data_IF_225608663576
#
_entry.id   IF_225608663576
#
_cell.length_a   1.000
_cell.length_b   1.000
_cell.length_c   1.000
_cell.angle_alpha   90.00
_cell.angle_beta   90.00
_cell.angle_gamma   90.00
#
_symmetry.space_group_name_H-M   'P 1'
#
loop_
_entity.id
_entity.type
_entity.pdbx_description
1 polymer ?
#
# COMPACT_ATOMS: atom_id res chain seq x y z
N UNK A 1 -11.32 3.97 15.80
CA UNK A 1 -12.11 3.31 14.96
C UNK A 1 -11.72 2.78 13.46
N UNK A 2 -11.87 1.57 13.13
CA UNK A 2 -10.83 0.75 12.52
C UNK A 2 -11.32 0.97 10.70
N UNK A 3 -12.38 0.86 10.71
CA UNK A 3 -12.88 1.19 9.37
C UNK A 3 -13.64 2.91 9.08
N UNK A 4 -13.37 3.14 7.72
CA UNK A 4 -13.92 3.88 7.56
C UNK A 4 -14.87 3.62 5.78
N UNK A 5 -16.23 3.76 6.46
CA UNK A 5 -17.20 3.19 5.00
C UNK A 5 -17.80 4.52 4.35
N UNK A 6 -16.68 5.61 3.75
CA UNK A 6 -16.76 6.67 2.61
C UNK A 6 -16.83 5.90 1.18
N UNK A 7 -17.20 5.23 0.56
CA UNK A 7 -17.24 4.18 -0.51
C UNK A 7 -15.91 4.68 -1.40
N UNK A 8 -16.05 4.18 -2.36
CA UNK A 8 -14.48 4.29 -3.58
C UNK A 8 -15.60 4.57 -4.54
N UNK A 9 -14.52 5.51 -5.19
CA UNK A 9 -14.31 6.14 -6.97
C UNK A 9 -13.24 5.16 -7.43
N UNK A 10 -13.23 5.21 -8.34
CA UNK A 10 -12.68 4.48 -9.49
C UNK A 10 -13.02 5.30 -10.88
N UNK A 11 -12.09 6.10 -11.64
CA UNK A 11 -12.14 6.51 -12.85
C UNK A 11 -10.88 6.44 -13.55
N UNK A 12 -11.37 7.27 -14.77
CA UNK A 12 -10.50 6.72 -15.97
C UNK A 12 -10.72 6.11 -17.21
N UNK A 13 -9.46 6.03 -18.39
CA UNK A 13 -10.23 4.62 -19.13
C UNK A 13 -9.69 3.90 -19.56
N UNK A 14 -9.92 2.66 -18.69
CA UNK A 14 -9.49 1.07 -18.46
C UNK A 14 -11.11 0.61 -18.77
N UNK A 15 -11.21 -0.72 -18.94
CA UNK A 15 -11.91 -1.81 -19.04
C UNK A 15 -11.85 -2.11 -17.76
N UNK A 16 -11.08 -2.29 -16.69
CA UNK A 16 -11.10 -2.25 -15.08
C UNK A 16 -12.34 -2.08 -14.36
N UNK A 17 -12.90 -0.70 -15.69
CA UNK A 17 -14.36 -0.04 -14.86
C UNK A 17 -15.18 -0.97 -14.97
N UNK A 18 -15.65 -1.68 -16.11
CA UNK A 18 -16.62 -2.56 -16.47
C UNK A 18 -16.83 -3.20 -15.88
N UNK A 19 -15.44 -4.49 -15.87
CA UNK A 19 -15.52 -5.66 -14.49
C UNK A 19 -15.86 -5.35 -13.18
N UNK A 20 -15.37 -3.91 -12.77
CA UNK A 20 -15.80 -3.35 -11.65
C UNK A 20 -17.60 -3.52 -11.67
N UNK A 21 -18.02 -2.80 -12.70
CA UNK A 21 -19.44 -2.62 -12.33
C UNK A 21 -20.25 -3.82 -12.24
N UNK A 22 -19.48 -4.77 -13.44
CA UNK A 22 -20.11 -6.37 -13.58
C UNK A 22 -20.03 -6.83 -12.35
N UNK A 23 -19.02 -7.43 -11.90
CA UNK A 23 -18.97 -7.95 -10.41
C UNK A 23 -19.14 -7.45 -9.65
N UNK A 24 -19.88 -6.17 -9.47
CA UNK A 24 -20.51 -5.57 -7.99
C UNK A 24 -21.90 -6.61 -8.29
N UNK A 25 -22.31 -6.35 -9.37
CA UNK A 25 -24.25 -6.32 -9.73
C UNK A 25 -24.38 -7.59 -9.51
N UNK A 26 -23.24 -8.68 -10.35
CA UNK A 26 -23.24 -9.88 -10.14
C UNK A 26 -23.40 -10.47 -8.70
N UNK A 27 -22.72 -9.43 -7.58
CA UNK A 27 -22.29 -10.12 -5.78
C UNK A 27 -23.62 -9.70 -5.43
N UNK A 28 -24.75 -8.71 -6.69
CA UNK A 28 -26.09 -7.86 -5.58
C UNK A 28 -25.48 -6.65 -4.49
N UNK A 29 -24.44 -6.03 -5.39
CA UNK A 29 -23.86 -5.06 -4.30
C UNK A 29 -24.03 -3.92 -5.46
N UNK A 30 -24.60 -3.30 -6.25
CA UNK A 30 -24.56 -2.63 -7.33
C UNK A 30 -24.01 -0.82 -6.70
N UNK A 31 -22.80 -0.68 -7.91
CA UNK A 31 -22.52 0.83 -7.99
C UNK A 31 -23.00 1.74 -8.56
N UNK A 32 -22.89 2.54 -8.90
CA UNK A 32 -23.16 3.66 -9.98
C UNK A 32 -22.12 4.42 -10.58
N UNK A 33 -22.81 4.58 -11.74
CA UNK A 33 -22.13 5.36 -12.32
C UNK A 33 -22.08 6.80 -12.50
N UNK A 34 -20.89 7.93 -12.61
CA UNK A 34 -21.67 9.13 -12.38
C UNK A 34 -21.39 10.03 -13.33
N UNK A 35 -22.21 10.95 -13.74
CA UNK A 35 -21.41 12.25 -14.35
C UNK A 35 -20.36 13.53 -13.94
N UNK A 36 -19.74 13.56 -15.07
CA UNK A 36 -18.12 14.31 -14.39
C UNK A 36 -18.70 15.63 -13.47
N UNK A 37 -19.76 16.35 -13.83
CA UNK A 37 -20.21 17.37 -12.53
C UNK A 37 -20.69 17.09 -11.37
N UNK A 38 -21.28 16.20 -11.40
CA UNK A 38 -21.83 15.32 -10.27
C UNK A 38 -20.58 15.08 -8.98
N UNK A 39 -19.38 14.49 -9.62
CA UNK A 39 -18.30 13.54 -9.20
C UNK A 39 -17.68 14.95 -8.58
N UNK A 40 -17.44 16.13 -9.38
CA UNK A 40 -16.92 17.62 -8.92
C UNK A 40 -17.67 18.48 -7.98
N UNK A 41 -18.73 18.24 -7.85
CA UNK A 41 -19.90 18.53 -7.14
C UNK A 41 -19.47 18.19 -5.35
N UNK A 42 -19.93 16.59 -5.19
CA UNK A 42 -19.37 15.99 -4.36
C UNK A 42 -18.37 15.96 -3.50
N UNK A 43 -17.03 15.77 -4.14
CA UNK A 43 -15.51 15.41 -4.35
C UNK A 43 -14.60 16.67 -5.64
N UNK A 44 -15.12 17.60 -4.79
CA UNK A 44 -14.13 18.62 -5.56
C UNK A 44 -12.64 18.81 -4.95
N UNK A 45 -11.72 19.39 -6.13
CA UNK A 45 -9.97 19.13 -5.74
C UNK A 45 -8.96 18.69 -6.63
N UNK A 46 -9.93 17.50 -6.98
CA UNK A 46 -9.06 16.60 -8.43
C UNK A 46 -9.55 16.41 -9.67
N UNK A 47 -8.44 15.88 -10.85
CA UNK A 47 -9.08 15.38 -11.69
C UNK A 47 -9.44 14.62 -12.40
N UNK A 48 -11.37 14.46 -12.59
CA UNK A 48 -11.74 12.86 -12.74
C UNK A 48 -11.02 13.00 -14.74
N UNK A 49 -11.29 11.35 -14.06
CA UNK A 49 -10.96 10.59 -16.20
C UNK A 49 -12.50 11.00 -16.40
N UNK A 50 -12.65 10.22 -17.65
CA UNK A 50 -13.84 10.70 -18.65
C UNK A 50 -15.20 9.52 -18.17
N UNK A 51 -14.91 8.30 -17.34
CA UNK A 51 -15.44 7.40 -17.03
C UNK A 51 -15.28 7.33 -15.52
N UNK A 52 -16.47 7.28 -14.78
CA UNK A 52 -16.26 8.14 -13.31
C UNK A 52 -17.50 6.59 -12.88
N UNK A 53 -17.06 5.83 -11.76
CA UNK A 53 -17.66 4.19 -11.13
C UNK A 53 -17.61 4.80 -9.62
N UNK A 54 -18.82 4.77 -9.02
CA UNK A 54 -18.95 4.79 -7.33
C UNK A 54 -19.36 3.82 -6.80
N UNK A 55 -18.66 3.14 -5.64
CA UNK A 55 -19.08 2.34 -4.55
C UNK A 55 -19.38 2.15 -3.28
N UNK A 56 -20.81 2.51 -3.00
CA UNK A 56 -20.93 2.76 -1.34
C UNK A 56 -20.29 2.30 -0.39
N UNK A 57 -20.32 1.08 -0.54
CA UNK A 57 -19.21 0.00 0.20
C UNK A 57 -18.06 0.12 0.38
N UNK A 58 -17.51 0.82 -0.38
CA UNK A 58 -16.14 1.10 -0.45
C UNK A 58 -15.63 1.70 0.65
N UNK A 59 -14.45 1.94 1.25
CA UNK A 59 -13.72 2.56 2.24
C UNK A 59 -12.32 2.30 2.35
N UNK A 60 -11.35 2.99 3.81
CA UNK A 60 -10.28 2.72 4.24
C UNK A 60 -10.42 1.77 5.15
N UNK A 61 -8.94 0.98 5.61
CA UNK A 61 -8.99 0.90 6.64
C UNK A 61 -7.51 1.04 7.57
N UNK A 62 -7.96 1.31 9.00
CA UNK A 62 -6.64 1.64 9.55
C UNK A 62 -6.14 0.46 9.77
N UNK A 63 -4.64 0.20 9.46
CA UNK A 63 -3.77 -0.80 9.21
C UNK A 63 -2.86 -1.20 10.53
N UNK A 64 -2.80 -0.22 11.04
CA UNK A 64 -1.77 0.24 12.22
C UNK A 64 -2.81 -0.39 13.56
N UNK A 65 -3.97 0.17 13.50
CA UNK A 65 -5.03 -0.30 14.06
C UNK A 65 -5.29 -1.12 14.46
N UNK A 66 -5.89 -1.94 13.04
CA UNK A 66 -6.26 -3.50 12.65
C UNK A 66 -5.00 -3.93 13.30
N UNK A 67 -3.82 -3.94 12.87
CA UNK A 67 -3.01 -4.90 13.40
C UNK A 67 -2.92 -5.18 14.81
N UNK A 68 -2.74 -3.81 15.41
CA UNK A 68 -2.70 -3.40 16.96
C UNK A 68 -3.75 -4.82 17.37
N UNK A 69 -4.92 -4.56 16.88
CA UNK A 69 -6.17 -5.16 17.46
C UNK A 69 -5.69 -6.64 17.25
N UNK A 70 -5.65 -7.09 16.49
CA UNK A 70 -4.67 -8.42 15.78
C UNK A 70 -4.23 -9.21 17.07
N UNK A 71 -2.64 -8.29 17.48
CA UNK A 71 -1.94 -8.69 18.13
C UNK A 71 -2.39 -8.96 19.50
N UNK A 72 -3.36 -8.13 19.89
CA UNK A 72 -3.71 -7.87 21.32
C UNK A 72 -5.13 -9.25 21.59
N UNK A 73 -5.53 -9.46 20.55
CA UNK A 73 -6.32 -10.92 20.54
C UNK A 73 -5.69 -12.04 20.02
N UNK A 74 -4.65 -11.92 19.70
CA UNK A 74 -3.70 -13.03 19.64
C UNK A 74 -2.56 -13.36 21.37
N UNK A 75 -3.10 -11.76 21.55
CA UNK A 75 -1.90 -12.26 23.25
C UNK A 75 -2.58 -12.88 24.46
N UNK A 76 -4.42 -13.72 23.81
CA UNK A 76 -5.17 -13.79 24.46
C UNK A 76 -5.03 -15.50 24.35
N UNK A 77 -4.51 -15.73 23.44
CA UNK A 77 -4.67 -17.46 23.49
C UNK A 77 -3.47 -18.12 23.72
N UNK A 78 -4.15 -19.43 24.31
CA UNK A 78 -3.25 -19.96 25.73
C UNK A 78 -2.43 -20.50 24.78
N UNK A 79 -0.99 -20.66 25.25
CA UNK A 79 0.18 -21.74 24.60
C UNK A 79 0.83 -20.60 23.18
N UNK A 80 -0.07 -19.22 22.99
CA UNK A 80 0.41 -18.52 21.66
C UNK A 80 1.81 -17.98 22.16
N UNK A 81 2.99 -18.30 21.73
CA UNK A 81 3.94 -16.97 21.81
C UNK A 81 4.56 -16.42 20.77
N UNK A 82 4.41 -14.67 21.04
CA UNK A 82 4.90 -13.91 19.94
C UNK A 82 6.28 -13.46 20.26
N UNK A 83 6.88 -13.77 19.12
CA UNK A 83 8.31 -13.19 18.98
C UNK A 83 8.66 -12.09 18.09
N UNK A 84 8.77 -10.90 18.53
CA UNK A 84 9.73 -9.87 17.71
C UNK A 84 10.95 -9.73 18.23
N UNK A 85 11.69 -9.20 16.47
CA UNK A 85 12.95 -8.83 16.43
C UNK A 85 14.04 -9.78 16.13
N UNK A 86 13.29 -10.99 16.41
CA UNK A 86 13.91 -12.14 15.11
C UNK A 86 13.39 -12.84 14.49
N UNK A 87 14.75 -12.37 13.79
CA UNK A 87 14.77 -12.81 12.33
C UNK A 87 14.72 -14.26 11.84
N UNK A 88 13.87 -15.03 10.99
CA UNK A 88 13.81 -16.05 10.68
C UNK A 88 15.11 -16.28 9.45
N UNK A 89 15.95 -16.83 9.16
CA UNK A 89 17.70 -16.90 8.63
C UNK A 89 16.86 -18.40 7.18
N UNK A 90 15.96 -19.83 8.06
CA UNK A 90 16.22 -20.98 7.29
C UNK A 90 14.90 -21.56 7.38
N UNK A 91 14.34 -21.98 6.52
CA UNK A 91 13.45 -23.55 7.01
C UNK A 91 13.95 -24.69 6.47
N UNK A 92 13.99 -25.81 6.96
CA UNK A 92 14.24 -26.99 6.37
C UNK A 92 13.13 -28.36 7.02
N UNK A 93 13.17 -29.22 5.69
CA UNK A 93 12.30 -30.00 6.22
C UNK A 93 12.94 -31.10 6.46
N UNK A 94 12.71 -32.12 7.55
CA UNK A 94 13.24 -33.03 8.03
C UNK A 94 12.73 -34.79 8.29
N UNK A 95 12.55 -35.13 7.05
CA UNK A 95 11.62 -36.22 6.86
C UNK A 95 10.42 -35.33 6.15
N UNK A 96 9.50 -36.47 6.72
CA UNK A 96 8.24 -36.01 6.50
C UNK A 96 6.99 -35.43 7.27
N UNK A 97 7.73 -35.30 9.26
CA UNK A 97 6.86 -35.39 10.14
C UNK A 97 7.59 -33.99 10.81
N UNK A 98 8.60 -33.52 10.22
CA UNK A 98 9.28 -32.13 11.27
C UNK A 98 9.64 -31.67 10.38
N UNK A 99 9.80 -30.10 10.90
CA UNK A 99 10.28 -28.42 9.81
C UNK A 99 10.92 -27.83 11.11
N UNK A 100 12.62 -27.65 10.53
CA UNK A 100 13.25 -27.21 11.13
C UNK A 100 13.41 -25.24 10.84
N UNK A 101 12.99 -24.30 11.84
CA UNK A 101 13.12 -23.10 11.71
C UNK A 101 14.20 -22.75 12.40
N UNK A 102 15.08 -21.98 11.40
CA UNK A 102 16.36 -21.25 12.12
C UNK A 102 16.18 -19.82 11.99
N UNK A 103 16.33 -18.80 13.29
CA UNK A 103 16.73 -17.45 13.46
C UNK A 103 17.80 -16.89 13.94
N UNK A 104 18.15 -16.23 13.80
CA UNK A 104 18.89 -15.36 14.60
C UNK A 104 19.80 -15.38 15.71
N UNK A 105 18.33 -15.94 16.66
CA UNK A 105 18.36 -16.28 17.97
C UNK A 105 18.28 -17.41 18.51
N UNK A 106 18.01 -18.52 17.25
CA UNK A 106 17.84 -19.50 18.11
C UNK A 106 17.16 -20.65 16.88
N UNK A 107 17.12 -21.97 17.29
CA UNK A 107 16.32 -23.12 16.45
C UNK A 107 14.85 -23.09 17.32
N UNK A 108 13.92 -23.32 16.42
CA UNK A 108 12.24 -23.84 16.88
C UNK A 108 12.30 -25.56 15.28
N UNK A 109 11.56 -26.46 16.75
CA UNK A 109 10.86 -27.51 15.50
C UNK A 109 9.44 -27.79 15.57
N UNK A 110 8.90 -27.68 14.33
CA UNK A 110 7.09 -27.85 14.62
C UNK A 110 6.66 -28.80 13.77
N UNK A 111 5.83 -29.38 13.61
CA UNK A 111 5.43 -30.21 12.61
C UNK A 111 4.58 -29.73 11.32
N UNK A 112 4.37 -28.33 11.45
CA UNK A 112 3.72 -27.40 10.45
C UNK A 112 4.47 -26.12 10.66
N UNK A 113 4.70 -25.32 9.93
CA UNK A 113 5.06 -24.19 9.39
C UNK A 113 4.22 -23.01 8.40
N UNK A 114 3.82 -21.77 8.71
CA UNK A 114 3.49 -21.24 8.24
C UNK A 114 4.00 -19.84 7.76
N UNK A 115 4.32 -19.89 6.32
CA UNK A 115 5.34 -18.73 5.93
C UNK A 115 4.80 -17.64 5.11
N UNK A 116 4.03 -16.54 6.28
CA UNK A 116 3.88 -15.34 5.63
C UNK A 116 4.53 -13.71 6.16
N UNK A 117 5.33 -14.21 5.26
CA UNK A 117 7.02 -13.64 5.08
C UNK A 117 7.23 -12.19 4.39
N UNK A 118 6.05 -11.38 3.45
CA UNK A 118 6.14 -10.84 2.39
C UNK A 118 7.12 -11.49 1.09
N UNK A 119 7.83 -10.67 0.77
CA UNK A 119 8.60 -11.06 -0.08
C UNK A 119 9.89 -11.76 0.47
N UNK A 120 10.36 -11.55 0.92
CA UNK A 120 11.06 -12.83 1.71
C UNK A 120 10.62 -14.48 2.13
N UNK A 121 9.02 -14.38 1.74
CA UNK A 121 8.56 -15.83 1.70
C UNK A 121 9.29 -16.88 0.37
N UNK A 122 9.13 -16.39 -0.85
CA UNK A 122 9.89 -17.04 -1.94
C UNK A 122 11.53 -17.54 -1.69
N UNK A 123 12.12 -16.84 -0.74
CA UNK A 123 13.57 -16.87 -0.47
C UNK A 123 13.78 -18.29 0.56
N UNK A 124 13.05 -18.18 1.92
CA UNK A 124 12.82 -18.85 2.85
C UNK A 124 12.01 -20.31 2.36
N UNK A 125 11.31 -20.48 1.46
CA UNK A 125 10.71 -21.85 1.01
C UNK A 125 11.30 -21.85 -0.42
N UNK A 126 12.61 -22.05 -0.75
CA UNK A 126 13.33 -22.06 -1.88
C UNK A 126 13.47 -23.72 -1.92
N UNK A 127 12.83 -24.62 -2.69
CA UNK A 127 13.29 -25.88 -2.58
C UNK A 127 12.41 -26.51 -2.01
N UNK A 128 11.22 -25.79 -1.29
CA UNK A 128 10.29 -26.59 -0.62
C UNK A 128 8.88 -26.72 -0.76
N UNK A 129 8.81 -25.34 -1.37
CA UNK A 129 7.34 -24.99 -2.30
C UNK A 129 7.54 -24.30 -3.77
N UNK A 130 7.09 -24.07 -4.94
CA UNK A 130 6.74 -23.31 -5.51
C UNK A 130 6.15 -22.25 -5.43
N UNK A 131 6.93 -21.46 -5.17
CA UNK A 131 6.45 -19.61 -4.96
C UNK A 131 6.59 -18.95 -6.44
N UNK A 132 5.73 -18.13 -6.64
CA UNK A 132 5.93 -17.12 -7.53
C UNK A 132 6.71 -16.40 -7.39
N UNK A 133 7.60 -15.57 -8.01
CA UNK A 133 8.51 -14.54 -7.84
C UNK A 133 8.16 -13.48 -6.97
N UNK A 134 8.57 -13.33 -6.10
CA UNK A 134 7.95 -11.92 -5.05
C UNK A 134 8.82 -10.77 -4.78
N UNK A 135 8.21 -9.57 -5.43
CA UNK A 135 8.94 -8.64 -5.25
C UNK A 135 8.13 -7.31 -4.66
N UNK A 136 9.21 -6.20 -4.06
CA UNK A 136 8.69 -5.04 -3.27
C UNK A 136 7.91 -4.04 -4.21
N UNK A 137 6.79 -3.14 -4.34
CA UNK A 137 6.84 -1.85 -4.87
C UNK A 137 7.06 -0.84 -3.83
N UNK A 138 7.52 -0.09 -4.42
CA UNK A 138 8.35 1.23 -3.49
C UNK A 138 6.95 2.06 -4.20
N UNK A 139 6.32 2.63 -3.13
CA UNK A 139 5.25 3.84 -3.19
C UNK A 139 5.93 5.32 -3.06
N UNK A 140 5.33 6.36 -3.48
CA UNK A 140 5.16 7.55 -2.74
C UNK A 140 4.27 8.11 -2.79
N UNK A 141 4.23 9.00 -1.98
CA UNK A 141 2.91 9.82 -1.47
C UNK A 141 2.59 11.24 -1.49
N UNK A 142 1.94 11.90 -2.49
CA UNK A 142 1.43 13.64 -2.25
C UNK A 142 0.57 13.59 -1.87
N UNK A 143 0.35 14.61 -0.53
CA UNK A 143 -0.77 15.21 0.44
C UNK A 143 -1.57 16.52 -0.20
N UNK A 144 -2.88 16.21 -0.64
CA UNK A 144 -3.89 17.41 -1.24
C UNK A 144 -4.47 17.74 -0.14
N UNK A 145 -4.73 19.11 -0.07
CA UNK A 145 -5.21 19.71 1.14
C UNK A 145 -6.87 19.43 0.83
N UNK A 146 -8.17 19.80 1.71
CA UNK A 146 -9.24 19.72 2.27
C UNK A 146 -9.15 21.23 0.83
N UNK A 147 -10.19 21.20 -0.28
CA UNK A 147 -10.81 22.61 -0.92
C UNK A 147 -12.04 22.89 -0.16
N UNK A 148 -12.91 21.93 0.97
CA UNK A 148 -13.96 22.33 1.94
C UNK A 148 -13.74 22.34 3.36
N UNK A 149 -13.92 22.13 4.29
CA UNK A 149 -14.32 21.77 5.51
C UNK A 149 -15.06 21.02 5.32
N UNK A 150 -14.74 19.73 6.40
CA UNK A 150 -15.67 18.48 6.18
C UNK A 150 -16.47 17.60 5.32
N UNK A 151 -15.41 17.77 4.15
CA UNK A 151 -15.64 17.29 3.29
C UNK A 151 -14.86 15.60 3.74
N UNK A 152 -15.45 14.16 3.09
CA UNK A 152 -15.65 13.22 3.35
C UNK A 152 -15.33 12.37 2.05
N UNK A 153 -13.98 12.64 1.95
CA UNK A 153 -13.10 11.95 0.75
C UNK A 153 -13.42 9.96 0.70
N UNK A 154 -13.96 9.70 -0.46
CA UNK A 154 -13.82 8.38 -0.70
C UNK A 154 -12.75 7.86 -0.95
N UNK A 155 -12.08 6.84 -1.13
CA UNK A 155 -10.79 6.27 -1.21
C UNK A 155 -11.49 6.44 -3.12
N UNK A 156 -9.88 7.09 -3.68
CA UNK A 156 -9.98 7.62 -5.11
C UNK A 156 -8.89 6.38 -5.75
N UNK A 157 -9.13 5.95 -6.75
CA UNK A 157 -8.79 4.91 -7.80
C UNK A 157 -8.29 5.98 -9.35
N UNK A 158 -7.58 5.98 -9.78
CA UNK A 158 -7.28 6.54 -10.97
C UNK A 158 -6.85 5.37 -11.82
N UNK A 159 -7.53 4.38 -12.72
CA UNK A 159 -7.44 3.71 -13.61
C UNK A 159 -6.93 4.61 -15.13
N UNK A 160 -5.21 4.16 -15.35
CA UNK A 160 -5.08 4.86 -16.31
C UNK A 160 -5.15 3.63 -17.92
N UNK A 161 -5.71 4.09 -18.91
CA UNK A 161 -6.02 3.45 -20.26
C UNK A 161 -4.55 3.21 -20.76
N UNK A 162 -4.81 2.64 -22.07
CA UNK A 162 -3.52 1.89 -22.49
C UNK A 162 -2.58 2.85 -22.76
N UNK A 163 -3.23 4.08 -23.94
CA UNK A 163 -2.50 5.25 -23.96
C UNK A 163 -1.66 6.18 -22.95
N UNK A 164 -2.40 6.23 -21.87
CA UNK A 164 -2.29 6.93 -20.52
C UNK A 164 -0.50 6.14 -20.26
N UNK A 165 -0.75 4.85 -19.75
CA UNK A 165 0.35 3.82 -19.75
C UNK A 165 1.50 4.23 -20.35
N UNK A 166 1.17 4.36 -21.73
CA UNK A 166 2.34 4.58 -21.96
C UNK A 166 2.90 6.10 -23.02
N UNK A 167 2.05 6.87 -22.51
CA UNK A 167 2.52 8.21 -22.34
C UNK A 167 2.99 8.42 -20.86
N UNK A 168 2.71 8.63 -19.88
CA UNK A 168 2.81 8.97 -18.75
C UNK A 168 3.61 8.19 -18.11
N UNK A 169 4.37 7.41 -18.32
CA UNK A 169 5.47 6.47 -17.74
C UNK A 169 5.05 5.88 -16.45
N UNK A 170 3.93 6.12 -15.95
CA UNK A 170 2.96 5.19 -15.19
C UNK A 170 3.28 3.85 -15.56
N UNK A 171 3.41 2.74 -14.41
CA UNK A 171 3.28 1.11 -14.35
C UNK A 171 2.01 1.34 -13.74
N UNK A 172 1.08 1.91 -13.01
CA UNK A 172 -0.29 1.12 -12.80
C UNK A 172 -0.94 2.99 -12.36
N UNK A 173 -2.28 2.14 -11.65
CA UNK A 173 -2.92 3.30 -10.92
C UNK A 173 -2.62 3.77 -9.81
N UNK A 174 -3.43 5.45 -9.89
CA UNK A 174 -2.96 6.19 -8.72
C UNK A 174 -3.99 5.45 -7.74
N UNK A 175 -3.83 5.95 -6.11
CA UNK A 175 -4.79 5.57 -5.43
C UNK A 175 -5.18 6.91 -4.08
N UNK A 176 -5.70 7.49 -4.11
CA UNK A 176 -6.09 8.40 -3.11
C UNK A 176 -6.74 8.02 -2.29
N UNK A 177 -6.26 8.15 -0.35
CA UNK A 177 -7.46 7.23 0.57
C UNK A 177 -7.36 8.90 1.30
N UNK A 178 -8.29 8.67 2.10
CA UNK A 178 -8.46 10.18 3.07
C UNK A 178 -7.39 10.40 3.66
N UNK A 179 -7.16 11.74 4.42
CA UNK A 179 -6.03 11.74 5.55
C UNK A 179 -6.74 12.69 6.87
N UNK A 180 -6.54 12.31 7.41
CA UNK A 180 -7.20 12.96 9.01
C UNK A 180 -7.24 14.56 9.34
N UNK A 181 -6.89 14.96 8.13
CA UNK A 181 -7.18 16.86 7.97
C UNK A 181 -8.09 16.97 6.74
N UNK A 182 -8.95 16.05 6.47
CA UNK A 182 -10.03 15.84 5.59
C UNK A 182 -9.64 16.06 3.97
N UNK A 183 -8.60 15.94 3.10
CA UNK A 183 -7.82 16.01 1.89
C UNK A 183 -7.23 14.98 2.17
N UNK A 184 -6.66 14.44 0.77
CA UNK A 184 -6.49 13.77 0.20
C UNK A 184 -4.72 12.63 -0.06
N UNK A 185 -4.65 11.89 0.67
CA UNK A 185 -3.18 11.43 0.19
C UNK A 185 -2.93 10.47 -0.97
N UNK A 186 -2.51 10.89 -2.03
CA UNK A 186 -2.37 10.46 -3.19
C UNK A 186 -0.91 9.60 -3.15
N UNK A 187 -1.31 8.12 -3.79
CA UNK A 187 0.23 7.22 -4.02
C UNK A 187 0.02 7.18 -5.05
N UNK A 188 1.22 6.93 -5.71
CA UNK A 188 2.05 5.79 -6.92
C UNK A 188 2.96 5.50 -7.07
N UNK A 189 2.88 4.07 -7.54
CA UNK A 189 4.06 3.93 -7.84
C UNK A 189 5.40 3.40 -8.13
N UNK A 190 6.62 4.37 -7.23
CA UNK A 190 8.00 4.29 -7.47
C UNK A 190 8.63 3.69 -8.86
N UNK A 191 8.80 1.58 -8.18
CA UNK A 191 10.30 1.02 -8.48
C UNK A 191 9.54 -0.08 -8.10
N UNK A 192 10.04 -0.96 -8.91
CA UNK A 192 10.11 -2.49 -7.86
C UNK A 192 11.20 -3.10 -7.91
N UNK A 193 11.38 -3.87 -6.61
CA UNK A 193 12.25 -4.23 -5.75
C UNK A 193 12.49 -5.16 -5.65
N UNK A 194 13.27 -5.87 -5.58
CA UNK A 194 13.50 -7.88 -5.81
C UNK A 194 13.60 -7.69 -4.08
N UNK A 195 13.92 -8.89 -3.42
CA UNK A 195 14.07 -9.69 -2.30
C UNK A 195 15.59 -9.44 -1.66
N UNK A 196 16.72 -9.34 -2.85
CA UNK A 196 17.81 -9.21 -2.68
C UNK A 196 18.08 -7.33 -2.57
N UNK A 197 17.02 -6.36 -2.94
CA UNK A 197 17.22 -5.37 -2.31
C UNK A 197 17.96 -4.48 -3.94
N UNK A 198 17.92 -5.51 -5.17
CA UNK A 198 18.10 -4.74 -6.65
C UNK A 198 16.73 -4.14 -6.82
N UNK A 199 17.18 -3.02 -7.63
CA UNK A 199 16.19 -2.11 -8.11
C UNK A 199 16.20 -1.53 -9.32
N UNK A 200 15.21 -2.03 -10.91
CA UNK A 200 15.05 -1.50 -11.56
C UNK A 200 14.06 0.12 -11.53
N UNK A 201 15.70 0.69 -11.47
CA UNK A 201 15.12 2.47 -12.07
C UNK A 201 14.36 2.68 -12.60
N UNK A 202 12.61 3.04 -12.34
CA UNK A 202 11.67 3.67 -13.44
C UNK A 202 11.71 4.86 -13.32
N UNK A 203 11.44 6.05 -14.46
CA UNK A 203 12.13 7.36 -14.53
C UNK A 203 11.07 8.02 -13.08
N UNK A 204 11.32 9.15 -13.28
CA UNK A 204 10.75 10.64 -12.20
C UNK A 204 9.28 10.69 -12.51
N UNK A 205 7.84 10.11 -11.82
CA UNK A 205 6.74 9.75 -12.00
C UNK A 205 6.40 11.02 -11.26
N UNK A 206 6.69 11.71 -10.51
CA UNK A 206 5.97 12.50 -9.22
C UNK A 206 5.46 13.52 -9.74
N UNK A 207 6.34 14.67 -10.37
CA UNK A 207 5.55 15.65 -11.05
C UNK A 207 4.85 15.71 -11.99
N UNK A 208 4.91 14.47 -13.08
CA UNK A 208 4.02 14.33 -14.34
C UNK A 208 2.27 13.92 -13.45
N UNK A 209 2.75 13.38 -12.08
CA UNK A 209 1.33 12.61 -11.75
C UNK A 209 0.49 13.65 -11.17
N UNK A 210 1.59 14.62 -9.99
CA UNK A 210 0.91 15.86 -9.37
C UNK A 210 -0.27 17.02 -11.25
N UNK A 211 0.72 16.54 -11.84
CA UNK A 211 0.00 17.25 -13.00
C UNK A 211 -1.17 16.65 -13.74
N UNK A 212 -1.28 15.51 -13.66
CA UNK A 212 -2.38 14.78 -14.17
C UNK A 212 -3.69 14.48 -12.91
N UNK A 213 -3.58 14.78 -12.11
CA UNK A 213 -4.52 15.25 -10.63
C UNK A 213 -4.88 16.52 -10.44
N UNK A 214 -4.44 17.55 -10.75
CA UNK A 214 -4.08 18.91 -10.27
C UNK A 214 -5.16 19.70 -11.44
N UNK A 215 -6.36 20.22 -10.89
CA UNK A 215 -7.41 21.11 -11.22
C UNK A 215 -6.09 22.05 -12.22
N UNK A 216 -6.52 22.66 -13.85
CA UNK A 216 -5.78 23.69 -13.91
C UNK A 216 -6.16 24.78 -13.37
N UNK A 217 -6.94 25.41 -12.32
CA UNK A 217 -6.91 26.48 -11.58
C UNK A 217 -7.33 26.20 -10.32
N UNK A 218 -6.40 26.19 -9.36
CA UNK A 218 -5.98 26.52 -7.92
C UNK A 218 -4.32 26.79 -7.79
N UNK A 219 -4.16 27.75 -6.66
CA UNK A 219 -2.63 27.65 -6.53
C UNK A 219 -1.73 27.37 -6.42
N UNK A 220 -0.45 27.54 -6.85
CA UNK A 220 0.61 26.78 -5.64
C UNK A 220 0.68 26.00 -4.79
N UNK A 221 1.70 24.15 -5.08
CA UNK A 221 1.48 23.45 -3.78
C UNK A 221 2.57 24.40 -2.37
N UNK A 222 1.52 24.58 -1.37
CA UNK A 222 2.60 24.67 0.07
C UNK A 222 2.61 23.37 0.21
N UNK A 223 4.53 23.26 0.36
CA UNK A 223 5.42 22.31 0.84
C UNK A 223 4.81 22.66 2.36
N UNK A 224 4.70 21.46 2.99
CA UNK A 224 4.05 21.17 4.36
C UNK A 224 5.34 20.94 4.69
N UNK A 225 5.51 21.38 5.66
CA UNK A 225 7.27 21.33 6.37
C UNK A 225 6.69 20.05 7.25
N UNK A 226 8.04 19.11 7.41
CA UNK A 226 7.73 17.98 7.59
C UNK A 226 7.90 18.06 9.56
N UNK A 227 7.29 17.32 10.36
CA UNK A 227 8.08 17.39 11.82
C UNK A 227 9.29 16.98 12.12
N UNK A 228 10.11 17.31 12.76
CA UNK A 228 11.34 17.46 13.01
C UNK A 228 11.81 16.15 13.49
N UNK A 229 12.49 15.69 13.03
CA UNK A 229 13.57 13.67 12.64
C UNK A 229 14.93 13.31 12.15
N UNK A 230 15.66 14.16 12.47
CA UNK A 230 16.91 14.02 12.20
C UNK A 230 17.70 13.52 10.56
N UNK A 231 19.04 13.63 10.75
CA UNK A 231 19.89 14.24 9.47
C UNK A 231 20.81 12.48 9.35
N UNK A 232 21.79 12.70 8.21
CA UNK A 232 22.49 13.44 7.35
C UNK A 232 22.89 12.03 6.27
N UNK A 233 23.14 12.51 4.97
CA UNK A 233 24.40 13.17 4.16
C UNK A 233 24.31 13.12 2.83
N UNK A 234 25.06 13.93 2.32
CA UNK A 234 24.54 15.02 0.92
C UNK A 234 25.43 14.32 -0.18
N UNK A 235 24.73 14.77 -1.78
CA UNK A 235 25.90 15.18 -2.61
C UNK A 235 24.80 16.05 -3.56
N UNK A 236 24.87 16.74 -4.45
CA UNK A 236 24.64 17.93 -5.40
C UNK A 236 23.03 18.37 -5.10
N UNK A 237 23.71 19.78 -4.35
CA UNK A 237 22.74 20.96 -4.44
C UNK A 237 22.98 22.15 -5.03
N UNK A 238 22.71 22.93 -6.04
CA UNK A 238 22.97 24.50 -6.23
C UNK A 238 21.94 24.75 -7.70
N UNK A 239 20.63 24.62 -7.13
CA UNK A 239 19.62 25.87 -7.43
C UNK A 239 18.15 25.37 -6.81
N UNK A 240 17.90 26.55 -6.04
CA UNK A 240 16.80 26.63 -5.14
C UNK A 240 16.59 25.84 -3.99
N UNK A 241 16.79 26.78 -2.56
CA UNK A 241 17.13 26.33 -1.73
C UNK A 241 16.14 25.19 -0.58
N UNK A 242 16.83 24.07 -0.69
CA UNK A 242 16.24 23.10 0.48
C UNK A 242 17.47 22.64 1.12
N UNK A 243 18.02 22.17 1.82
CA UNK A 243 18.69 21.43 2.97
C UNK A 243 18.21 19.92 2.86
N UNK A 244 18.41 19.03 2.33
CA UNK A 244 18.60 17.68 2.32
C UNK A 244 18.73 17.10 3.30
N UNK A 245 18.38 16.17 3.68
CA UNK A 245 18.69 15.28 5.05
C UNK A 245 18.09 14.27 4.94
N UNK A 246 18.92 12.98 5.07
CA UNK A 246 17.82 11.77 4.90
C UNK A 246 17.63 10.41 5.58
N UNK A 247 16.74 9.81 5.57
CA UNK A 247 16.90 8.08 5.61
C UNK A 247 15.84 8.09 7.32
N UNK A 248 14.96 7.46 7.09
CA UNK A 248 14.65 6.12 8.16
C UNK A 248 14.57 4.94 6.78
N UNK A 249 15.23 3.81 6.81
CA UNK A 249 15.04 2.57 5.66
C UNK A 249 13.57 1.80 6.76
N UNK A 250 12.98 1.68 6.19
CA UNK A 250 11.76 0.73 6.52
C UNK A 250 12.61 -0.98 6.56
N UNK A 251 13.37 -1.11 7.30
CA UNK A 251 13.50 -2.56 7.78
C UNK A 251 12.96 -3.23 8.67
N UNK A 252 12.19 -4.06 8.38
CA UNK A 252 11.79 -5.35 9.58
C UNK A 252 10.25 -5.11 9.00
N UNK A 253 9.93 -6.17 8.44
CA UNK A 253 8.56 -7.08 8.76
C UNK A 253 9.08 -7.70 10.08
N UNK A 254 8.38 -8.10 11.25
CA UNK A 254 8.33 -8.60 12.28
C UNK A 254 7.92 -9.96 11.82
N UNK A 255 9.08 -11.04 12.03
CA UNK A 255 8.39 -12.77 11.81
C UNK A 255 7.62 -12.71 12.86
N UNK A 256 6.94 -14.16 12.42
CA UNK A 256 5.89 -14.79 13.48
C UNK A 256 6.06 -16.55 13.16
N UNK A 257 6.63 -17.44 14.47
CA UNK A 257 6.38 -18.78 14.46
C UNK A 257 5.15 -19.16 15.69
N UNK A 258 4.05 -19.60 15.06
CA UNK A 258 3.24 -19.80 15.54
C UNK A 258 3.49 -21.44 16.21
N UNK A 259 3.48 -21.45 17.38
CA UNK A 259 3.48 -22.97 17.69
C UNK A 259 1.70 -22.95 18.57
N UNK A 260 1.48 -24.07 18.21
CA UNK A 260 0.24 -24.61 18.67
C UNK A 260 0.33 -25.65 19.76
N UNK A 261 -0.37 -25.72 21.01
CA UNK A 261 -0.32 -26.40 22.09
C UNK A 261 -0.93 -27.82 21.31
N UNK A 262 0.34 -29.34 22.38
CA UNK A 262 -0.15 -30.58 22.21
C UNK A 262 -1.46 -30.88 22.41
N UNK A 263 -2.48 -31.06 21.50
CA UNK A 263 -3.56 -31.47 21.54
C UNK A 263 -3.51 -32.93 22.27
N UNK A 264 -3.58 -33.05 23.89
CA UNK A 264 -4.18 -34.44 24.12
C UNK A 264 -4.62 -35.25 23.67
#
# INVERSE_FOLDING_TARGET
>A
MVERGTGVIVHGESAELDLLAWTSDAAGRPGRWLGPDEAVERWPGIRYGKRIFFHPLGGSLDTSAATAALRRGSSRVDGLEMRGGEQVTAIEARGDEWVEVRSDQGGYRARRVVVAAGVASARLTAGLVPVPPLFSVREEAVDFAAVRSGLEWPVVRHVLGGTQRAIGGFPASVRGVPCARGGLRARFEVSVVDDDGRSARRGDTRESTCRAWKPPRNPKPRAVTPSPGNRCSRGWARRWLWRGSPETSSRCCPWWVVRWPRCR
#
